data_IF_711664861375
#
_entry.id   IF_711664861375
#
_cell.length_a   1.000
_cell.length_b   1.000
_cell.length_c   1.000
_cell.angle_alpha   90.00
_cell.angle_beta   90.00
_cell.angle_gamma   90.00
#
_symmetry.space_group_name_H-M   'P 1'
#
loop_
_entity.id
_entity.type
_entity.pdbx_description
1 polymer ?
#
# COMPACT_ATOMS: atom_id res chain seq x y z
N UNK A 1 -14.93 6.43 9.19
CA UNK A 1 -14.77 7.74 8.19
C UNK A 1 -15.39 7.40 6.90
N UNK A 2 -15.62 8.81 6.26
CA UNK A 2 -16.30 8.02 5.15
C UNK A 2 -16.01 9.43 3.88
N UNK A 3 -16.19 8.85 2.77
CA UNK A 3 -15.99 9.83 0.81
C UNK A 3 -16.95 9.59 0.64
N UNK A 4 -17.94 10.76 -0.10
CA UNK A 4 -19.27 10.88 -0.62
C UNK A 4 -18.92 10.62 -2.03
N UNK A 5 -18.32 9.42 -2.28
CA UNK A 5 -17.72 8.91 -4.02
C UNK A 5 -18.48 7.55 -4.04
N UNK A 6 -18.45 7.02 -5.07
CA UNK A 6 -18.99 6.20 -5.57
C UNK A 6 -18.12 4.95 -5.96
N UNK A 7 -16.99 5.37 -5.88
CA UNK A 7 -15.65 4.38 -6.40
C UNK A 7 -14.59 4.59 -6.08
N UNK A 8 -13.17 3.96 -6.01
CA UNK A 8 -11.85 4.06 -6.02
C UNK A 8 -11.25 5.17 -6.75
N UNK A 9 -12.07 4.71 -8.13
CA UNK A 9 -11.69 6.16 -9.32
C UNK A 9 -12.40 7.17 -9.47
N UNK A 10 -13.42 7.70 -8.77
CA UNK A 10 -13.77 9.25 -8.24
C UNK A 10 -13.21 9.43 -7.07
N UNK A 11 -12.80 8.60 -6.03
CA UNK A 11 -11.86 8.99 -4.95
C UNK A 11 -10.31 9.70 -5.18
N UNK A 12 -10.07 8.98 -6.26
CA UNK A 12 -8.44 9.30 -6.72
C UNK A 12 -8.70 10.27 -7.76
N UNK A 13 -9.44 10.48 -8.40
CA UNK A 13 -9.79 12.04 -9.48
C UNK A 13 -9.87 13.31 -8.38
N UNK A 14 -10.82 13.07 -7.33
CA UNK A 14 -10.83 14.25 -6.85
C UNK A 14 -9.88 13.95 -5.91
N UNK A 15 -8.88 13.08 -5.06
CA UNK A 15 -7.75 13.65 -4.77
C UNK A 15 -6.88 14.34 -5.44
N UNK A 16 -6.76 13.52 -6.45
CA UNK A 16 -5.75 14.22 -7.74
C UNK A 16 -6.24 15.87 -7.99
N UNK A 17 -7.24 16.23 -8.34
CA UNK A 17 -8.18 17.50 -8.82
C UNK A 17 -7.50 18.52 -7.03
N UNK A 18 -7.44 18.10 -6.27
CA UNK A 18 -7.59 18.75 -5.31
C UNK A 18 -5.97 19.20 -4.42
N UNK A 19 -5.46 18.37 -3.93
CA UNK A 19 -4.44 17.70 -3.17
C UNK A 19 -3.34 17.58 -3.76
N UNK A 20 -3.47 16.59 -5.02
CA UNK A 20 -2.48 16.34 -5.47
C UNK A 20 -1.80 16.01 -6.86
N UNK A 21 -2.00 18.03 -7.64
CA UNK A 21 -2.43 17.84 -9.37
C UNK A 21 -1.98 17.26 -10.19
N UNK A 22 -0.10 17.09 -9.48
CA UNK A 22 1.09 16.55 -10.59
C UNK A 22 0.52 15.11 -10.79
N UNK A 23 -0.17 14.52 -9.37
CA UNK A 23 -0.38 12.67 -9.94
C UNK A 23 -0.88 12.30 -11.14
N UNK A 24 -0.74 11.03 -11.14
CA UNK A 24 -1.64 10.30 -12.42
C UNK A 24 -2.78 9.28 -11.86
N UNK A 25 -3.87 9.37 -12.26
CA UNK A 25 -4.43 8.70 -11.58
C UNK A 25 -4.72 7.49 -12.90
N UNK A 26 -4.39 5.68 -12.33
CA UNK A 26 -4.17 4.74 -13.15
C UNK A 26 -5.03 3.42 -12.95
N UNK A 27 -5.64 2.89 -13.68
CA UNK A 27 -6.15 1.60 -12.83
C UNK A 27 -5.05 0.63 -12.80
N UNK A 28 -5.01 -0.39 -12.12
CA UNK A 28 -4.27 -1.50 -12.00
C UNK A 28 -4.68 -2.41 -13.05
N UNK A 29 -6.11 -2.67 -13.15
CA UNK A 29 -6.02 -3.35 -14.21
C UNK A 29 -6.37 -2.72 -15.67
N UNK A 30 -5.60 -2.51 -16.62
CA UNK A 30 -5.56 -1.31 -17.91
C UNK A 30 -6.05 -2.07 -19.20
N UNK A 31 -6.76 -3.61 -18.93
CA UNK A 31 -7.61 -3.87 -19.99
C UNK A 31 -8.96 -4.33 -19.35
N UNK A 32 -9.12 -3.67 -18.26
CA UNK A 32 -10.44 -3.83 -17.32
C UNK A 32 -10.87 -2.17 -16.55
N UNK A 33 -10.50 -1.23 -17.26
CA UNK A 33 -10.69 0.13 -16.42
C UNK A 33 -11.85 0.27 -15.81
N UNK A 34 -13.45 0.19 -16.54
CA UNK A 34 -14.19 0.08 -15.78
C UNK A 34 -14.68 -0.43 -14.22
N UNK A 35 -14.36 -1.28 -14.35
CA UNK A 35 -14.65 -3.21 -13.82
C UNK A 35 -13.32 -2.88 -12.48
N UNK A 36 -12.44 -1.74 -12.59
CA UNK A 36 -11.09 -2.09 -11.78
C UNK A 36 -11.20 -1.21 -10.27
N UNK A 37 -10.90 -2.59 -9.57
CA UNK A 37 -11.96 -2.20 -7.83
C UNK A 37 -10.01 -1.26 -7.02
N UNK A 38 -9.16 -1.08 -7.68
CA UNK A 38 -7.73 -0.52 -7.77
C UNK A 38 -7.14 0.67 -8.32
N UNK A 39 -7.03 1.49 -7.90
CA UNK A 39 -6.48 2.79 -8.21
C UNK A 39 -5.41 3.46 -7.73
N UNK A 40 -4.41 3.67 -8.97
CA UNK A 40 -3.36 4.39 -8.29
C UNK A 40 -3.35 6.34 -8.64
N UNK A 41 -2.50 6.74 -7.62
CA UNK A 41 -2.08 8.06 -8.01
C UNK A 41 -0.74 7.88 -7.83
N UNK A 42 -0.40 8.10 -9.17
CA UNK A 42 1.26 7.85 -9.46
C UNK A 42 1.80 9.02 -10.07
N UNK A 43 3.15 9.35 -10.09
CA UNK A 43 4.29 10.71 -10.34
C UNK A 43 3.79 10.56 -11.68
N UNK A 44 4.60 9.46 -11.96
CA UNK A 44 5.09 9.79 -13.67
C UNK A 44 4.22 9.01 -14.67
N UNK A 45 2.45 8.79 -14.39
CA UNK A 45 2.10 8.28 -15.74
C UNK A 45 2.00 7.36 -15.86
N UNK A 46 3.15 6.23 -16.24
CA UNK A 46 3.58 5.07 -16.69
C UNK A 46 2.56 4.68 -15.80
N UNK A 47 2.61 2.75 -16.27
CA UNK A 47 1.90 1.93 -15.54
C UNK A 47 2.49 0.47 -14.92
N UNK A 48 3.61 0.72 -15.18
CA UNK A 48 4.26 -0.41 -14.75
C UNK A 48 4.85 -0.65 -12.99
N UNK A 49 5.50 -1.61 -13.07
CA UNK A 49 6.35 -1.60 -11.13
C UNK A 49 7.04 -0.33 -11.32
N UNK A 50 6.34 0.51 -10.10
CA UNK A 50 7.05 1.75 -9.95
C UNK A 50 8.64 1.97 -9.86
N UNK A 51 9.20 2.82 -9.74
CA UNK A 51 10.56 3.34 -9.28
C UNK A 51 10.63 3.72 -8.13
N UNK A 52 8.73 4.58 -7.86
CA UNK A 52 8.30 5.62 -6.89
C UNK A 52 7.21 4.94 -6.18
N UNK A 53 7.29 5.22 -4.82
CA UNK A 53 5.65 5.22 -4.27
C UNK A 53 4.57 5.54 -4.86
N UNK A 54 3.54 4.98 -4.30
CA UNK A 54 2.11 5.59 -4.84
C UNK A 54 1.15 5.42 -4.14
N UNK A 55 0.06 6.66 -4.11
CA UNK A 55 -1.45 6.60 -3.04
C UNK A 55 -2.06 4.86 -3.48
N UNK A 56 -2.34 4.64 -3.31
CA UNK A 56 -3.56 3.24 -3.54
C UNK A 56 -4.60 3.75 -3.06
N UNK A 57 -5.61 3.04 -3.64
CA UNK A 57 -7.07 3.48 -3.37
C UNK A 57 -7.84 2.18 -4.04
N UNK A 58 -8.20 1.67 -2.97
CA UNK A 58 -8.74 -0.24 -3.68
C UNK A 58 -10.18 -0.41 -2.56
N UNK A 59 -11.41 -0.97 -3.18
CA UNK A 59 -12.28 -1.06 -2.80
C UNK A 59 -12.18 -3.11 -2.79
N UNK A 60 -11.21 -3.40 -2.92
CA UNK A 60 -11.05 -4.99 -3.37
C UNK A 60 -9.51 -5.01 -2.10
N UNK A 61 -9.88 -6.52 -1.45
CA UNK A 61 -9.12 -7.41 -0.78
C UNK A 61 -9.71 -8.08 0.63
N UNK A 62 -9.58 -9.20 0.54
CA UNK A 62 -10.13 -10.27 1.32
C UNK A 62 -9.94 -9.39 3.31
N UNK A 63 -9.56 -8.48 3.68
CA UNK A 63 -9.47 -7.89 4.70
C UNK A 63 -10.28 -6.51 4.73
N UNK A 64 -11.33 -6.18 3.52
CA UNK A 64 -11.86 -4.90 3.02
C UNK A 64 -13.21 -5.24 3.73
N UNK A 65 -14.28 -4.42 4.22
CA UNK A 65 -15.45 -4.78 4.37
C UNK A 65 -15.95 -4.55 2.61
N UNK A 66 -17.22 -5.10 2.30
CA UNK A 66 -17.67 -4.64 1.36
C UNK A 66 -18.47 -2.87 2.13
N UNK A 67 -18.64 -1.73 0.95
CA UNK A 67 -18.68 -0.43 0.79
C UNK A 67 -17.60 0.22 1.33
N UNK A 68 -16.15 -0.21 1.35
CA UNK A 68 -15.17 0.27 2.00
C UNK A 68 -14.28 0.35 1.02
N UNK A 69 -13.11 1.31 0.89
CA UNK A 69 -12.13 1.93 0.09
C UNK A 69 -11.06 1.80 1.24
N UNK A 70 -9.64 1.06 0.83
CA UNK A 70 -8.38 1.34 1.55
C UNK A 70 -8.23 3.18 0.88
N UNK A 71 -7.85 3.73 1.60
CA UNK A 71 -6.71 4.78 1.00
C UNK A 71 -5.40 4.64 2.07
N UNK A 72 -4.46 4.53 0.97
CA UNK A 72 -2.56 4.19 1.42
C UNK A 72 -1.96 4.86 0.65
N UNK A 73 -0.40 4.64 1.29
CA UNK A 73 0.42 4.22 0.18
C UNK A 73 0.99 3.18 0.12
N UNK A 74 1.38 2.96 -0.75
CA UNK A 74 2.34 1.63 -1.08
C UNK A 74 3.97 1.73 -1.73
N UNK A 75 4.40 1.01 -1.28
CA UNK A 75 6.04 0.42 -1.75
C UNK A 75 5.73 -0.95 -2.34
N UNK A 76 6.22 -1.18 -3.51
CA UNK A 76 6.34 -2.40 -4.27
C UNK A 76 7.78 -2.82 -3.72
N UNK A 77 8.01 -4.29 -4.22
CA UNK A 77 9.15 -5.10 -4.14
C UNK A 77 8.93 -5.68 -5.42
N UNK A 78 9.28 -5.90 -6.26
CA UNK A 78 9.33 -6.85 -7.75
C UNK A 78 10.19 -7.96 -7.42
N UNK A 79 10.20 -9.08 -8.22
CA UNK A 79 11.13 -10.40 -8.13
C UNK A 79 12.27 -9.92 -8.32
N UNK A 80 13.18 -10.57 -7.78
CA UNK A 80 14.72 -10.36 -7.71
C UNK A 80 15.20 -11.46 -9.05
N UNK A 81 14.18 -12.18 -9.94
CA UNK A 81 14.55 -13.20 -10.94
C UNK A 81 12.86 -12.66 -11.81
N UNK A 82 13.27 -13.15 -13.22
CA UNK A 82 12.45 -13.14 -13.77
C UNK A 82 11.75 -14.41 -14.14
N UNK A 83 12.71 -15.86 -13.98
CA UNK A 83 12.51 -16.76 -14.59
C UNK A 83 12.19 -16.95 -15.94
N UNK A 84 10.97 -17.20 -15.97
CA UNK A 84 10.32 -17.45 -17.71
C UNK A 84 9.28 -16.21 -17.69
N UNK A 85 9.20 -15.17 -16.56
CA UNK A 85 8.51 -14.03 -16.79
C UNK A 85 9.35 -12.91 -17.61
N UNK A 86 8.32 -12.04 -17.95
CA UNK A 86 8.87 -10.53 -18.90
C UNK A 86 10.43 -9.62 -17.85
N UNK A 87 10.74 -9.85 -18.18
CA UNK A 87 11.87 -8.69 -17.70
C UNK A 87 11.56 -7.53 -16.83
N UNK A 88 10.51 -6.81 -17.08
CA UNK A 88 9.80 -5.81 -16.53
C UNK A 88 9.43 -6.26 -15.36
N UNK A 89 9.13 -7.33 -15.29
CA UNK A 89 8.77 -7.56 -13.50
C UNK A 89 9.69 -7.67 -12.44
N UNK A 90 11.26 -7.88 -13.35
CA UNK A 90 12.39 -7.80 -12.01
C UNK A 90 12.70 -6.10 -11.70
N UNK A 91 12.84 -5.98 -10.44
CA UNK A 91 12.93 -4.89 -9.53
C UNK A 91 14.46 -4.39 -9.50
N UNK A 92 14.64 -3.27 -10.09
CA UNK A 92 16.11 -2.78 -9.95
C UNK A 92 16.48 -2.32 -8.31
N UNK A 93 17.29 -2.75 -8.37
CA UNK A 93 18.27 -2.55 -7.09
C UNK A 93 18.28 -1.08 -6.06
N UNK A 94 17.93 -0.41 -6.89
CA UNK A 94 17.96 1.48 -7.22
C UNK A 94 16.57 2.16 -6.60
N UNK A 95 15.43 0.63 -6.27
CA UNK A 95 13.85 1.05 -6.33
C UNK A 95 13.69 1.29 -4.95
N UNK A 96 12.05 2.26 -4.77
CA UNK A 96 11.96 2.51 -3.47
C UNK A 96 12.16 1.36 -2.29
N UNK A 97 11.69 0.00 -2.65
CA UNK A 97 11.58 -1.01 -1.58
C UNK A 97 13.24 -1.10 -0.58
N UNK A 98 13.99 -1.34 -1.76
CA UNK A 98 15.94 -1.40 -1.03
C UNK A 98 15.89 0.69 -0.13
N UNK A 99 15.47 1.60 -0.83
CA UNK A 99 15.71 2.58 -0.06
C UNK A 99 14.58 2.76 1.06
N UNK A 100 13.38 2.04 1.03
CA UNK A 100 12.54 1.59 2.32
C UNK A 100 13.64 1.11 3.52
N UNK A 101 13.93 -0.09 3.09
CA UNK A 101 14.73 -1.01 4.10
C UNK A 101 15.51 0.02 4.98
N UNK A 102 16.25 1.06 4.46
CA UNK A 102 17.10 1.72 4.80
C UNK A 102 16.56 2.37 5.80
N UNK A 103 15.31 3.01 5.26
CA UNK A 103 15.47 4.11 6.27
C UNK A 103 13.59 3.82 7.61
N UNK A 104 13.26 2.48 7.33
CA UNK A 104 11.87 1.83 8.23
C UNK A 104 12.83 1.65 9.43
N UNK A 105 12.34 2.62 10.41
CA UNK A 105 12.50 2.31 11.79
C UNK A 105 11.56 3.81 12.18
N UNK A 106 12.57 4.34 13.33
CA UNK A 106 11.96 5.77 13.81
C UNK A 106 11.48 6.56 12.21
N UNK A 107 11.90 6.98 11.31
CA UNK A 107 11.28 8.09 10.24
C UNK A 107 10.16 7.23 9.65
N UNK A 108 9.62 6.38 9.91
CA UNK A 108 8.42 5.28 9.25
C UNK A 108 7.45 5.64 10.26
N UNK A 109 7.98 5.34 12.00
CA UNK A 109 6.80 5.37 13.03
C UNK A 109 6.50 6.67 13.06
N UNK A 110 7.32 7.93 13.05
CA UNK A 110 7.06 9.34 12.77
C UNK A 110 5.67 9.67 11.64
N UNK A 111 6.08 9.25 10.30
CA UNK A 111 5.04 9.10 9.35
C UNK A 111 3.66 8.93 9.65
N UNK A 112 4.04 7.48 10.21
CA UNK A 112 2.76 7.04 10.50
C UNK A 112 1.89 7.93 11.98
N UNK A 113 2.58 8.13 12.89
CA UNK A 113 2.47 9.21 13.43
C UNK A 113 1.90 10.43 13.10
N UNK A 114 2.46 11.09 12.78
CA UNK A 114 1.80 12.49 11.33
C UNK A 114 0.84 11.89 10.70
N UNK A 115 0.35 10.78 10.19
CA UNK A 115 -0.55 9.85 8.54
C UNK A 115 -1.86 9.52 10.22
N UNK A 116 -1.34 9.12 11.23
CA UNK A 116 -2.61 9.18 12.02
C UNK A 116 -3.26 10.44 12.85
N UNK A 117 -2.77 11.55 13.26
CA UNK A 117 -3.11 12.81 13.62
C UNK A 117 -3.96 13.02 12.47
N UNK A 118 -3.96 12.90 11.47
CA UNK A 118 -4.81 13.50 10.07
C UNK A 118 -6.20 12.82 10.16
N UNK A 119 -6.60 11.62 11.01
CA UNK A 119 -7.59 10.41 10.93
C UNK A 119 -8.27 10.13 12.40
N UNK A 120 -9.16 9.80 12.63
CA UNK A 120 -9.72 9.16 13.74
C UNK A 120 -9.47 7.72 13.86
N UNK A 121 -9.12 7.37 13.00
CA UNK A 121 -8.97 5.98 13.65
C UNK A 121 -7.49 5.34 13.37
N UNK A 122 -7.10 3.87 13.63
CA UNK A 122 -5.99 3.43 13.15
C UNK A 122 -5.24 3.30 12.28
N UNK A 123 -4.36 3.50 11.39
CA UNK A 123 -3.74 3.02 10.71
C UNK A 123 -3.64 1.80 10.32
N UNK A 124 -3.96 1.20 9.10
CA UNK A 124 -3.62 -0.43 8.68
C UNK A 124 -2.11 -0.14 8.07
N UNK A 125 -1.22 -1.22 8.00
CA UNK A 125 -0.41 -2.02 7.62
C UNK A 125 -0.71 -3.36 6.98
N UNK A 126 -0.80 -3.07 5.62
CA UNK A 126 -0.71 -4.26 4.84
C UNK A 126 0.04 -4.96 4.27
N UNK A 127 0.60 -5.77 4.39
CA UNK A 127 1.56 -6.64 3.52
C UNK A 127 0.98 -7.83 2.77
N UNK A 128 1.14 -7.70 1.13
CA UNK A 128 1.12 -8.46 -0.01
C UNK A 128 2.18 -9.33 -0.20
N UNK A 129 2.03 -10.39 -0.45
CA UNK A 129 3.05 -11.40 -1.17
C UNK A 129 2.67 -12.30 -2.15
N UNK A 130 3.16 -12.40 -3.00
CA UNK A 130 2.77 -13.21 -4.22
C UNK A 130 3.93 -14.03 -4.93
N UNK A 131 3.76 -15.18 -5.88
CA UNK A 131 4.28 -15.42 -6.70
C UNK A 131 3.22 -15.93 -8.35
N UNK A 132 3.80 -15.58 -9.52
CA UNK A 132 2.96 -15.75 -10.88
C UNK A 132 2.35 -17.20 -11.33
N UNK A 133 0.37 -17.20 -10.99
CA UNK A 133 -0.06 -18.58 -10.77
C UNK A 133 -0.25 -19.00 -9.08
N UNK A 134 -0.32 -17.85 -7.80
CA UNK A 134 0.22 -19.35 -6.91
C UNK A 134 -1.14 -17.52 -6.42
N UNK A 135 -2.04 -18.22 -5.15
CA UNK A 135 -2.28 -17.36 -4.04
C UNK A 135 -1.53 -16.84 -3.45
N UNK A 136 -1.79 -15.17 -3.12
CA UNK A 136 -0.86 -14.04 -2.65
C UNK A 136 -1.28 -14.42 -1.31
N UNK A 137 0.20 -14.46 -0.46
CA UNK A 137 -0.05 -14.49 0.84
C UNK A 137 -0.13 -12.57 1.84
N UNK A 138 -1.02 -12.88 2.57
CA UNK A 138 -1.65 -11.42 3.31
C UNK A 138 -1.62 -11.14 4.64
N UNK A 139 -0.80 -9.73 5.33
CA UNK A 139 -0.53 -10.19 6.66
C UNK A 139 -1.57 -8.37 6.93
N UNK A 140 -2.28 -8.50 7.98
CA UNK A 140 -3.04 -7.29 7.96
C UNK A 140 -2.79 -6.87 9.80
N UNK A 141 -2.44 -5.49 9.86
CA UNK A 141 -2.21 -5.02 11.19
C UNK A 141 -2.15 -3.59 11.29
N UNK A 142 -3.26 -3.63 12.59
CA UNK A 142 -3.41 -2.21 13.16
C UNK A 142 -2.13 -1.59 13.65
N UNK A 143 -1.78 -0.29 13.83
CA UNK A 143 -0.87 0.20 14.05
C UNK A 143 -1.10 1.41 14.93
N UNK A 144 -0.42 1.13 15.99
CA UNK A 144 -0.52 2.58 17.23
C UNK A 144 0.69 2.56 17.52
N UNK A 145 1.25 3.68 17.40
CA UNK A 145 2.72 4.15 17.73
C UNK A 145 3.60 3.40 17.06
N UNK A 146 4.45 2.74 17.39
CA UNK A 146 5.75 1.43 17.62
C UNK A 146 4.78 0.11 17.35
N UNK A 147 3.31 -0.14 18.09
CA UNK A 147 2.98 -1.16 18.31
C UNK A 147 2.19 -1.63 17.06
N UNK A 148 1.97 -2.94 17.17
CA UNK A 148 1.72 -3.47 16.07
C UNK A 148 0.54 -4.57 16.24
N UNK A 149 -0.69 -4.31 15.98
CA UNK A 149 -1.56 -5.63 16.22
C UNK A 149 -1.88 -6.60 15.03
N UNK A 150 -2.21 -7.98 15.32
CA UNK A 150 -2.50 -8.37 14.42
C UNK A 150 -4.00 -8.46 14.04
N UNK A 151 -4.29 -8.11 12.72
CA UNK A 151 -5.73 -8.09 12.41
C UNK A 151 -6.65 -9.13 11.52
N UNK A 152 -5.46 -9.58 10.70
CA UNK A 152 -5.68 -10.43 9.68
C UNK A 152 -4.47 -11.43 8.89
N UNK A 153 -4.52 -12.31 8.66
CA UNK A 153 -3.58 -13.55 8.05
C UNK A 153 -3.70 -14.65 7.02
N UNK A 154 -3.45 -14.32 6.10
CA UNK A 154 -3.51 -15.41 5.19
C UNK A 154 -2.05 -16.13 4.60
N UNK A 155 -2.25 -17.72 5.34
CA UNK A 155 -1.02 -18.24 4.98
C UNK A 155 -0.62 -19.41 3.55
N UNK A 156 -0.77 -18.34 2.49
CA UNK A 156 -0.55 -19.12 1.27
C UNK A 156 0.90 -19.86 1.43
N UNK A 157 2.05 -19.56 1.38
CA UNK A 157 3.08 -20.42 1.34
C UNK A 157 3.78 -19.89 2.99
N UNK A 158 3.55 -19.27 3.79
CA UNK A 158 3.91 -19.10 4.99
C UNK A 158 5.00 -17.89 5.13
N UNK A 159 4.95 -17.32 3.36
CA UNK A 159 6.27 -16.03 3.55
C UNK A 159 6.25 -15.22 4.53
N UNK A 160 5.23 -14.57 5.14
CA UNK A 160 4.96 -13.53 5.81
C UNK A 160 4.59 -13.55 7.48
N UNK A 161 4.86 -15.31 7.79
CA UNK A 161 4.80 -15.52 8.87
C UNK A 161 5.46 -14.95 10.27
N UNK A 162 6.92 -14.69 9.91
CA UNK A 162 7.44 -13.35 10.77
C UNK A 162 6.94 -12.30 10.65
N UNK A 163 6.21 -11.31 9.89
CA UNK A 163 5.76 -10.15 9.92
C UNK A 163 4.75 -10.50 10.45
N UNK A 164 3.74 -11.66 10.45
CA UNK A 164 2.47 -11.33 11.28
C UNK A 164 2.60 -11.63 12.73
N UNK A 165 4.03 -12.11 13.39
CA UNK A 165 4.35 -12.37 14.61
C UNK A 165 4.56 -11.10 15.25
N UNK A 166 5.24 -9.82 14.09
CA UNK A 166 5.84 -8.48 14.90
C UNK A 166 4.86 -7.96 15.60
N UNK A 167 5.41 -8.08 16.65
CA UNK A 167 4.71 -6.71 17.90
C UNK A 167 4.71 -5.10 17.72
N UNK A 168 5.49 -4.87 16.95
CA UNK A 168 5.89 -3.56 16.67
C UNK A 168 6.64 -3.69 15.85
N UNK A 169 7.00 -2.31 15.21
CA UNK A 169 7.53 -1.55 13.96
C UNK A 169 9.17 -1.93 14.00
N UNK A 170 10.28 -2.39 15.31
CA UNK A 170 10.89 -2.59 14.98
C UNK A 170 11.28 -4.47 14.71
N UNK A 171 10.79 -5.20 15.27
CA UNK A 171 10.60 -6.53 14.95
C UNK A 171 9.83 -6.89 13.24
N UNK A 172 9.09 -5.79 13.23
CA UNK A 172 8.73 -5.78 11.83
C UNK A 172 9.48 -5.45 10.30
N UNK A 173 10.27 -4.10 11.03
CA UNK A 173 11.46 -3.68 10.15
C UNK A 173 12.32 -4.87 9.69
N UNK A 174 12.48 -5.36 11.02
CA UNK A 174 13.72 -6.87 10.61
C UNK A 174 13.46 -7.65 9.95
N UNK A 175 12.15 -8.22 10.70
CA UNK A 175 11.54 -9.45 9.37
C UNK A 175 11.24 -8.92 8.05
N UNK A 176 10.95 -7.97 7.88
CA UNK A 176 10.46 -7.23 6.36
C UNK A 176 12.11 -7.44 5.80
N UNK A 177 13.58 -7.00 6.66
CA UNK A 177 14.64 -7.14 5.88
C UNK A 177 15.00 -8.28 5.21
N UNK A 178 14.91 -9.40 6.15
CA UNK A 178 14.46 -10.94 5.58
C UNK A 178 13.98 -11.45 4.95
N UNK A 179 13.25 -10.34 4.14
CA UNK A 179 12.43 -10.81 2.98
C UNK A 179 13.16 -10.32 1.71
N UNK A 180 14.40 -9.59 1.81
CA UNK A 180 15.09 -9.36 0.77
C UNK A 180 16.19 -10.01 0.61
N UNK A 181 16.34 -11.27 0.19
CA UNK A 181 16.88 -12.23 -0.75
C UNK A 181 16.36 -13.15 -1.55
N UNK A 182 17.41 -14.50 -1.34
CA UNK A 182 17.49 -15.47 -2.14
C UNK A 182 15.67 -16.33 -1.61
N UNK A 183 15.19 -16.06 -0.76
CA UNK A 183 13.86 -17.12 -0.54
C UNK A 183 12.36 -16.55 -1.03
N UNK A 184 12.81 -15.52 -1.16
CA UNK A 184 11.54 -14.13 -1.76
C UNK A 184 12.07 -14.02 -2.98
N UNK A 185 12.94 -14.24 -3.72
CA UNK A 185 13.19 -13.71 -5.43
C UNK A 185 12.13 -13.90 -5.74
N UNK A 186 11.33 -14.78 -5.89
CA UNK A 186 10.00 -15.02 -6.79
C UNK A 186 9.21 -14.23 -6.64
N UNK A 187 9.24 -13.50 -5.07
CA UNK A 187 7.93 -13.03 -4.66
C UNK A 187 7.63 -11.45 -5.19
N UNK A 188 6.73 -11.09 -5.48
CA UNK A 188 6.44 -9.52 -5.55
C UNK A 188 5.72 -9.49 -4.02
N UNK A 189 6.07 -8.22 -3.30
CA UNK A 189 5.91 -8.12 -2.56
C UNK A 189 5.28 -6.49 -2.28
N UNK A 190 3.81 -6.13 -1.83
CA UNK A 190 3.54 -4.74 -1.54
C UNK A 190 3.37 -4.41 0.01
N UNK A 191 3.75 -3.47 0.01
CA UNK A 191 3.82 -3.23 1.68
C UNK A 191 2.67 -1.70 1.65
N UNK A 192 1.17 -1.78 2.44
CA UNK A 192 0.32 -0.74 2.36
C UNK A 192 0.30 -0.05 3.98
N UNK A 193 0.40 1.54 3.55
CA UNK A 193 0.48 2.06 4.96
C UNK A 193 -0.94 2.79 4.76
N UNK A 194 -2.05 2.85 5.21
CA UNK A 194 -3.35 3.71 5.11
C UNK A 194 -4.47 3.44 5.97
N UNK A 195 -5.60 3.53 5.56
CA UNK A 195 -6.70 3.52 6.20
C UNK A 195 -8.11 3.05 5.56
N UNK A 196 -8.72 2.62 5.79
CA UNK A 196 -10.36 1.98 5.55
C UNK A 196 -11.44 3.72 5.70
N UNK A 197 -12.13 3.86 4.34
CA UNK A 197 -13.19 4.44 4.58
C UNK A 197 -14.38 4.23 4.09
N UNK A 198 -15.69 4.35 4.80
CA UNK A 198 -16.83 3.84 4.21
C UNK A 198 -16.98 4.65 2.38
N UNK A 199 -17.61 4.32 1.70
CA UNK A 199 -18.02 4.71 0.47
C UNK A 199 -19.56 5.29 0.41
N UNK A 200 -20.26 6.22 1.33
CA UNK A 200 -21.75 6.65 1.80
C UNK A 200 -21.79 8.19 1.15
N UNK A 201 -22.16 8.08 -0.28
CA UNK A 201 -22.46 9.76 -1.13
C UNK A 201 -23.57 10.61 0.31
N UNK A 202 -24.39 9.69 1.16
CA UNK A 202 -24.68 11.07 1.72
C UNK A 202 -23.80 11.18 3.25
N UNK A 203 -23.18 10.48 3.43
CA UNK A 203 -22.43 11.16 4.52
C UNK A 203 -21.23 12.11 4.35
N UNK A 204 -20.79 12.52 5.43
CA UNK A 204 -20.06 13.67 5.69
C UNK A 204 -18.51 13.44 4.33
N UNK A 205 -17.97 14.35 3.64
CA UNK A 205 -16.74 14.97 3.25
C UNK A 205 -15.58 14.46 3.98
N UNK A 206 -15.06 13.62 3.90
CA UNK A 206 -13.53 12.99 4.80
C UNK A 206 -12.48 13.43 3.80
N UNK A 207 -12.23 13.94 2.69
CA UNK A 207 -12.02 13.46 1.26
C UNK A 207 -10.24 14.69 1.95
N UNK A 208 -10.81 15.36 2.90
CA UNK A 208 -9.58 15.98 3.16
C UNK A 208 -8.71 15.79 4.09
N UNK A 209 -9.39 14.28 4.74
CA UNK A 209 -9.10 13.92 5.78
C UNK A 209 -7.61 13.07 5.59
N UNK A 210 -8.49 12.08 4.24
CA UNK A 210 -7.35 11.05 3.44
C UNK A 210 -6.69 11.75 2.91
N UNK A 211 -6.72 12.91 2.38
CA UNK A 211 -5.46 13.95 1.85
C UNK A 211 -4.52 13.90 2.47
N UNK A 212 -5.05 14.89 3.96
CA UNK A 212 -3.84 15.09 5.27
C UNK A 212 -3.30 14.02 5.59
N UNK A 213 -3.74 12.53 5.48
CA UNK A 213 -3.19 11.30 6.21
C UNK A 213 -2.13 11.20 5.08
N UNK A 214 -2.47 10.98 3.78
CA UNK A 214 -1.35 10.85 2.77
C UNK A 214 -0.43 11.38 2.83
N UNK A 215 -0.65 12.83 3.47
CA UNK A 215 0.38 14.17 2.85
C UNK A 215 1.96 13.12 3.54
N UNK A 216 2.26 12.76 5.15
CA UNK A 216 3.41 12.22 4.98
C UNK A 216 4.28 11.55 4.29
N UNK A 217 3.87 10.83 3.57
CA UNK A 217 4.25 9.49 2.53
C UNK A 217 4.84 10.69 1.14
N UNK A 218 4.68 12.04 1.14
CA UNK A 218 4.29 12.24 0.34
C UNK A 218 6.26 12.13 -0.50
N UNK A 219 7.26 12.82 0.32
CA UNK A 219 8.27 12.58 -0.21
C UNK A 219 8.88 11.69 -0.37
N UNK A 220 8.25 10.18 -0.47
CA UNK A 220 8.34 8.76 -1.09
C UNK A 220 7.58 8.71 -2.25
N UNK A 221 7.11 9.65 -2.85
CA UNK A 221 6.22 9.58 -4.10
C UNK A 221 6.54 10.51 -5.20
N UNK A 222 7.24 11.63 -4.91
CA UNK A 222 8.21 12.34 -5.70
C UNK A 222 9.60 12.50 -5.84
N UNK A 223 10.26 11.63 -5.70
CA UNK A 223 11.83 11.68 -5.17
C UNK A 223 12.66 11.85 -6.55
#
# INVERSE_FOLDING_TARGET
MNLPQASAQSVARELKKRHFPGQHVLPYNRFSVENSTHWWLSPTGDKGAFRYGKYILTTDGGWLKEGTLFCGWNIEKGMLHSGSWPASNVMNKSWHWHKFLLVANEPLVQMMDEARAATDGDLQLVVCAGMPGAETATVVMSVNGSRLKPAAYQASDGILVDLARSADMATFVDALRKLDGAPTAWHWIDIRIGQAFTLDRNGPDQLDDCARMLKPFQRWVHS
#
